data_IF_106380444053
#
_entry.id   IF_106380444053
#
_cell.length_a   1.000
_cell.length_b   1.000
_cell.length_c   1.000
_cell.angle_alpha   90.00
_cell.angle_beta   90.00
_cell.angle_gamma   90.00
#
_symmetry.space_group_name_H-M   'P 1'
#
loop_
_entity.id
_entity.type
_entity.pdbx_description
1 polymer ?
#
# COMPACT_ATOMS: atom_id res chain seq x y z
N UNK A 1 -1.57 6.42 4.01
CA UNK A 1 -0.92 5.11 3.54
C UNK A 1 -1.45 4.83 2.39
N UNK A 2 -1.12 3.76 1.37
CA UNK A 2 -1.81 3.23 0.22
C UNK A 2 -1.78 1.72 0.74
N UNK A 3 -2.92 1.27 0.70
CA UNK A 3 -2.82 -0.80 1.02
C UNK A 3 -3.25 -1.36 -0.48
N UNK A 4 -2.05 -1.86 -0.30
CA UNK A 4 -2.63 -2.58 -2.21
C UNK A 4 -3.04 -4.16 -2.16
N UNK A 5 -3.89 -4.69 -0.93
CA UNK A 5 -4.29 -5.65 -0.63
C UNK A 5 -6.13 -5.99 -1.42
N UNK A 6 -6.28 -7.11 -1.44
CA UNK A 6 -7.26 -7.20 -2.14
C UNK A 6 -8.87 -6.98 -1.05
N UNK A 7 -10.02 -6.62 -1.41
CA UNK A 7 -10.75 -6.04 -0.47
C UNK A 7 -11.33 -7.32 0.73
N UNK A 8 -11.37 -8.36 0.40
CA UNK A 8 -11.03 -9.66 1.19
C UNK A 8 -10.60 -9.61 2.43
N UNK A 9 -9.22 -9.11 1.95
CA UNK A 9 -7.93 -9.14 2.72
C UNK A 9 -8.00 -8.16 3.81
N UNK A 10 -8.87 -6.71 3.45
CA UNK A 10 -9.37 -5.93 4.04
C UNK A 10 -10.56 -6.04 5.51
N UNK A 11 -11.20 -7.13 5.15
CA UNK A 11 -12.44 -7.73 5.64
C UNK A 11 -11.48 -8.85 7.04
N UNK A 12 -10.67 -9.03 6.85
CA UNK A 12 -9.95 -10.05 7.87
C UNK A 12 -9.41 -9.23 8.65
N UNK A 13 -8.59 -8.25 8.30
CA UNK A 13 -7.76 -7.47 9.46
C UNK A 13 -7.23 -5.59 8.47
N UNK A 14 -7.42 -4.54 8.94
CA UNK A 14 -6.63 -3.68 8.32
C UNK A 14 -6.46 -2.41 9.43
N UNK A 15 -5.28 -1.87 8.87
CA UNK A 15 -4.67 -0.77 9.59
C UNK A 15 -5.92 0.04 10.14
N UNK A 16 -5.69 0.88 11.65
CA UNK A 16 -6.81 1.52 12.40
C UNK A 16 -6.40 2.75 11.85
N UNK A 17 -5.68 3.59 10.95
CA UNK A 17 -5.64 4.22 10.51
C UNK A 17 -6.56 4.30 8.69
N UNK A 18 -6.56 6.09 8.69
CA UNK A 18 -7.03 6.35 7.78
C UNK A 18 -5.85 6.13 6.65
N UNK A 19 -6.67 5.18 5.44
CA UNK A 19 -5.38 4.58 4.09
C UNK A 19 -6.76 5.10 2.46
N UNK A 20 -6.01 4.63 1.83
CA UNK A 20 -6.03 4.86 0.15
C UNK A 20 -6.22 3.23 -0.21
N UNK A 21 -7.76 2.79 -0.47
CA UNK A 21 -7.14 1.19 -1.00
C UNK A 21 -7.43 1.20 -2.33
N UNK A 22 -6.05 0.63 -3.32
CA UNK A 22 -5.58 0.80 -4.79
C UNK A 22 -5.35 -0.74 -4.66
N UNK A 23 -6.55 -1.86 -4.93
CA UNK A 23 -6.24 -3.21 -4.66
C UNK A 23 -5.72 -3.47 -6.28
N UNK A 24 -4.42 -4.52 -5.96
CA UNK A 24 -3.32 -4.40 -6.63
C UNK A 24 -3.72 -5.00 -7.90
N UNK A 25 -5.04 -5.75 -8.09
CA UNK A 25 -5.83 -6.77 -9.38
C UNK A 25 -6.66 -5.52 -10.46
N UNK A 26 -6.83 -4.21 -9.49
CA UNK A 26 -7.10 -2.91 -10.46
C UNK A 26 -6.34 -1.82 -10.62
N UNK A 27 -5.04 -2.35 -10.53
CA UNK A 27 -4.71 -1.23 -10.88
C UNK A 27 -3.83 -1.35 -12.70
N UNK A 28 -4.04 0.21 -13.09
CA UNK A 28 -3.83 0.45 -14.40
C UNK A 28 -2.83 2.05 -14.07
N UNK A 29 -1.82 2.46 -15.45
CA UNK A 29 -1.27 3.30 -15.06
C UNK A 29 -2.17 4.80 -15.02
N UNK A 30 -2.83 4.59 -15.58
CA UNK A 30 -3.93 5.90 -15.77
C UNK A 30 -4.51 5.95 -14.52
N UNK A 31 -5.10 4.87 -13.86
CA UNK A 31 -5.48 4.81 -12.30
C UNK A 31 -4.94 5.89 -11.19
N UNK A 32 -3.77 4.85 -11.25
CA UNK A 32 -2.25 5.45 -10.58
C UNK A 32 -1.89 6.95 -10.64
N UNK A 33 -2.03 7.04 -11.91
CA UNK A 33 -1.63 8.41 -12.46
C UNK A 33 -2.43 10.05 -11.50
N UNK A 34 -3.79 9.25 -11.87
CA UNK A 34 -4.81 10.31 -11.49
C UNK A 34 -4.22 10.15 -9.95
N UNK A 35 -4.79 9.10 -9.25
CA UNK A 35 -4.18 9.40 -7.69
C UNK A 35 -3.22 9.77 -7.01
N UNK A 36 -2.58 10.10 -7.72
CA UNK A 36 -1.02 10.25 -7.13
C UNK A 36 -0.88 11.76 -7.77
N UNK A 37 -1.64 12.16 -8.62
CA UNK A 37 -1.87 13.47 -9.00
C UNK A 37 -2.35 14.47 -7.97
N UNK A 38 -3.08 14.09 -7.03
CA UNK A 38 -3.72 14.56 -5.87
C UNK A 38 -2.95 14.50 -4.35
N UNK A 39 -1.42 13.65 -4.66
CA UNK A 39 -0.42 13.32 -3.87
C UNK A 39 0.90 13.74 -4.14
N UNK A 40 0.80 14.81 -4.52
CA UNK A 40 2.14 15.08 -5.13
C UNK A 40 3.11 15.95 -4.01
N UNK A 41 2.40 16.27 -2.42
CA UNK A 41 3.05 17.05 -1.63
C UNK A 41 3.35 16.09 -0.47
N UNK A 42 2.94 14.68 -0.72
CA UNK A 42 3.05 14.19 0.90
C UNK A 42 3.99 12.88 0.26
N UNK A 43 4.58 12.44 1.33
CA UNK A 43 5.20 11.31 1.47
C UNK A 43 4.15 9.80 1.18
N UNK A 44 4.47 9.29 0.45
CA UNK A 44 3.59 7.82 0.27
C UNK A 44 4.41 6.87 0.76
N UNK A 45 3.66 6.24 1.43
CA UNK A 45 3.81 4.49 1.83
C UNK A 45 3.13 3.82 1.47
N UNK A 46 3.41 2.83 0.90
CA UNK A 46 2.90 1.74 0.30
C UNK A 46 2.89 0.38 1.11
N UNK A 47 1.43 -0.63 1.60
CA UNK A 47 1.29 -1.71 1.94
C UNK A 47 0.96 -2.74 1.31
N UNK A 48 1.09 -4.05 1.68
CA UNK A 48 0.25 -5.16 1.56
C UNK A 48 0.28 -5.90 2.80
N UNK A 49 0.00 -7.53 2.62
CA UNK A 49 0.13 -8.45 3.82
C UNK A 49 1.82 -8.51 4.46
N UNK A 50 2.48 -8.46 3.19
CA UNK A 50 4.18 -9.25 4.33
C UNK A 50 5.34 -8.36 3.34
N UNK A 51 4.63 -7.02 2.54
CA UNK A 51 5.41 -6.36 2.00
C UNK A 51 6.16 -6.34 0.53
N UNK A 52 5.68 -7.41 -0.02
CA UNK A 52 5.99 -8.28 -1.53
C UNK A 52 5.45 -7.34 -2.43
N UNK A 53 4.07 -7.59 -2.25
CA UNK A 53 3.32 -6.98 -3.49
C UNK A 53 2.99 -5.87 -3.65
N UNK A 54 3.46 -4.70 -2.29
CA UNK A 54 3.76 -3.57 -2.05
C UNK A 54 5.06 -2.99 -2.73
N UNK A 55 6.11 -3.80 -2.69
CA UNK A 55 7.38 -3.65 -3.04
C UNK A 55 7.13 -3.68 -4.62
N UNK A 56 6.62 -4.71 -5.30
CA UNK A 56 6.74 -4.69 -6.91
C UNK A 56 5.66 -3.26 -7.07
N UNK A 57 4.67 -2.94 -6.27
CA UNK A 57 4.09 -1.78 -7.05
C UNK A 57 4.94 -0.24 -7.12
N UNK A 58 5.55 -0.23 -5.57
CA UNK A 58 6.55 1.02 -5.69
C UNK A 58 7.39 0.93 -7.04
N UNK A 59 8.28 -0.15 -7.19
CA UNK A 59 9.38 -0.63 -8.28
C UNK A 59 8.63 -0.23 -9.18
N UNK A 60 7.12 -0.56 -9.52
CA UNK A 60 6.40 -0.04 -11.05
C UNK A 60 5.86 0.99 -10.91
N UNK A 61 5.24 1.71 -10.20
CA UNK A 61 5.02 3.34 -10.07
C UNK A 61 6.93 3.76 -10.21
N UNK A 62 7.99 3.24 -9.75
CA UNK A 62 9.19 4.43 -10.08
C UNK A 62 9.55 3.60 -11.59
N UNK A 63 9.24 2.76 -12.25
CA UNK A 63 9.95 2.61 -13.68
C UNK A 63 8.57 3.07 -14.39
N UNK A 64 7.95 3.43 -14.23
CA UNK A 64 6.79 4.22 -15.15
C UNK A 64 6.88 5.84 -15.00
N UNK A 65 7.81 6.24 -14.18
CA UNK A 65 7.59 7.87 -13.84
C UNK A 65 6.91 8.10 -13.07
N UNK A 66 5.57 7.18 -12.47
CA UNK A 66 4.50 7.87 -11.88
C UNK A 66 4.65 8.62 -10.54
N UNK A 67 5.80 8.22 -9.69
CA UNK A 67 6.29 9.36 -8.72
C UNK A 67 8.15 8.81 -8.64
N UNK A 68 8.62 10.24 -8.18
CA UNK A 68 9.96 10.06 -7.87
C UNK A 68 10.41 9.65 -6.80
N UNK A 69 9.52 9.60 -5.58
CA UNK A 69 10.22 8.63 -4.15
C UNK A 69 8.45 8.11 -3.74
N UNK A 70 8.73 6.75 -3.04
CA UNK A 70 7.93 6.30 -2.72
C UNK A 70 8.29 5.18 -1.87
N UNK A 71 7.52 4.98 -0.46
CA UNK A 71 7.83 4.06 0.59
C UNK A 71 7.42 2.77 0.24
N UNK A 72 7.62 1.84 0.64
CA UNK A 72 7.01 0.25 1.05
C UNK A 72 7.10 -0.03 2.66
N UNK A 73 6.36 -0.69 3.04
CA UNK A 73 6.28 -1.17 4.43
C UNK A 73 6.80 -2.37 4.84
N UNK A 74 7.95 -2.57 4.35
CA UNK A 74 8.95 -3.53 4.50
C UNK A 74 8.14 -4.78 4.55
N UNK A 75 7.22 -5.21 5.93
CA UNK A 75 6.60 -6.16 6.31
C UNK A 75 5.53 -6.50 6.50
N UNK A 76 4.98 -5.11 5.76
CA UNK A 76 3.27 -5.08 5.73
C UNK A 76 2.68 -4.91 6.71
N UNK A 77 1.14 -5.33 6.72
CA UNK A 77 0.11 -5.02 8.10
C UNK A 77 0.82 -6.50 8.81
N UNK A 78 1.46 -7.41 8.64
CA UNK A 78 1.60 -8.73 9.29
C UNK A 78 2.88 -7.78 10.58
N UNK A 79 3.62 -7.50 10.00
CA UNK A 79 4.76 -6.80 10.90
C UNK A 79 4.16 -5.45 11.66
N UNK A 80 3.36 -5.29 10.84
CA UNK A 80 2.84 -3.95 11.49
C UNK A 80 1.99 -4.26 12.89
N UNK A 81 1.26 -5.66 12.96
CA UNK A 81 0.32 -6.08 14.15
C UNK A 81 0.78 -6.91 14.84
N UNK A 82 2.91 -7.83 14.22
CA UNK A 82 3.34 -8.23 15.13
C UNK A 82 3.88 -7.45 15.82
N UNK A 83 4.71 -6.65 15.50
CA UNK A 83 5.38 -5.12 16.76
C UNK A 83 5.08 -3.57 17.27
N UNK A 84 3.95 -3.60 16.31
CA UNK A 84 3.24 -1.93 16.42
C UNK A 84 1.68 -1.79 17.26
N UNK A 85 1.24 -2.86 16.64
CA UNK A 85 -0.52 -2.84 16.68
C UNK A 85 -0.77 -3.94 16.98
N UNK A 86 -0.58 -4.94 17.77
CA UNK A 86 -1.19 -6.36 18.13
C UNK A 86 -2.83 -6.43 17.87
N UNK A 87 -3.93 -5.32 18.09
CA UNK A 87 -5.06 -5.40 18.50
C UNK A 87 -5.21 -5.74 16.76
N UNK A 88 -4.64 -5.73 15.80
CA UNK A 88 -5.24 -5.95 14.09
C UNK A 88 -4.18 -7.67 14.17
N UNK A 89 -5.43 -8.35 13.65
CA UNK A 89 -5.41 -9.78 13.66
C UNK A 89 -4.70 -10.06 12.68
N UNK A 90 -4.05 -11.04 12.71
CA UNK A 90 -2.77 -11.85 11.87
C UNK A 90 -3.69 -12.68 10.79
N UNK A 91 -3.12 -13.11 9.57
CA UNK A 91 -4.00 -14.31 8.79
C UNK A 91 -2.73 -14.22 7.72
#
# INVERSE_FOLDING_TARGET
MIDVREQSELEIARFSKELLHIPISKVTSEYVEEIFANLLDREIVVSCHAGIRSYNFCQWCLDNNIVSEIWNLEEGIDGWSRYIDPSIPRY
#
